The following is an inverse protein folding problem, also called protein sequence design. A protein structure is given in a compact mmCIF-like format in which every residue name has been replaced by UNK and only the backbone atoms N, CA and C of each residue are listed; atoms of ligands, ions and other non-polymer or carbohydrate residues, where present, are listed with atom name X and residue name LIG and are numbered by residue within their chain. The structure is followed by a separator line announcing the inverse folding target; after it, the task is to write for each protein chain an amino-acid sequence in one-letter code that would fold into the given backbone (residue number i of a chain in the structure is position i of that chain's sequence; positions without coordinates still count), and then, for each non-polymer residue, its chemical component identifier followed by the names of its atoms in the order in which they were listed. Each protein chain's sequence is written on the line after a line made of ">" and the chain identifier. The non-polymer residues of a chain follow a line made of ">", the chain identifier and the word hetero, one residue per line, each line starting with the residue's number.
data_IF_344272633248
#
_entry.id   IF_344272633248
#
_cell.length_a   1.000
_cell.length_b   1.000
_cell.length_c   1.000
_cell.angle_alpha   90.00
_cell.angle_beta   90.00
_cell.angle_gamma   90.00
#
_symmetry.space_group_name_H-M   'P 1'
#
loop_
_entity.id
_entity.type
_entity.pdbx_description
1 polymer ?
#
# COMPACT_ATOMS: atom_id res chain seq x y z
N UNK A 1 -8.83 6.78 11.07
CA UNK A 1 -8.95 5.11 11.35
C UNK A 1 -8.29 4.62 10.37
N UNK A 2 -7.55 3.79 10.72
CA UNK A 2 -6.83 2.55 9.67
C UNK A 2 -7.63 1.20 9.59
N UNK A 3 -7.80 0.23 8.71
CA UNK A 3 -7.98 -0.86 8.73
C UNK A 3 -7.82 -1.48 7.00
N UNK A 4 -8.14 -2.82 7.30
CA UNK A 4 -7.93 -3.69 6.03
C UNK A 4 -9.17 -4.57 4.97
N UNK A 5 -9.01 -3.83 4.05
CA UNK A 5 -10.50 -4.36 2.76
C UNK A 5 -10.53 -5.92 2.83
N UNK A 6 -9.81 -6.52 3.32
CA UNK A 6 -9.62 -8.28 3.58
C UNK A 6 -8.73 -8.75 4.74
N UNK A 7 -8.69 -9.64 4.91
CA UNK A 7 -7.49 -9.97 5.83
C UNK A 7 -6.48 -10.18 5.63
N UNK A 8 -5.54 -9.46 7.15
CA UNK A 8 -4.39 -9.25 6.69
C UNK A 8 -3.35 -9.75 6.97
N UNK A 9 -3.45 -11.21 6.56
CA UNK A 9 -2.26 -12.41 6.39
C UNK A 9 -2.74 -12.77 5.35
N UNK A 10 -3.37 -12.61 3.92
CA UNK A 10 -3.77 -13.32 2.77
C UNK A 10 -3.77 -12.85 1.70
N UNK A 11 -3.61 -13.08 0.90
CA UNK A 11 -4.08 -12.22 -0.40
C UNK A 11 -5.53 -12.27 -0.90
N UNK A 12 -6.13 -12.48 -0.40
CA UNK A 12 -7.79 -12.90 -0.58
C UNK A 12 -8.89 -11.53 -0.15
N UNK A 13 -9.13 -11.02 -1.70
CA UNK A 13 -9.83 -9.90 -1.77
C UNK A 13 -11.24 -10.40 -2.17
N UNK A 14 -12.21 -9.69 -1.46
CA UNK A 14 -13.70 -10.37 -1.60
C UNK A 14 -13.89 -9.21 -2.97
N UNK A 15 -15.12 -9.12 -3.85
CA UNK A 15 -15.83 -8.37 -4.78
C UNK A 15 -16.48 -6.89 -4.07
N UNK A 16 -16.69 -5.92 -5.03
CA UNK A 16 -17.11 -4.80 -4.26
C UNK A 16 -18.91 -5.35 -3.92
N UNK A 17 -19.31 -6.34 -4.55
CA UNK A 17 -20.73 -6.57 -4.40
C UNK A 17 -20.73 -7.30 -3.03
N UNK A 18 -19.47 -8.18 -2.42
CA UNK A 18 -19.50 -9.07 -1.00
C UNK A 18 -19.34 -7.73 0.03
N UNK A 19 -18.39 -6.48 -0.19
CA UNK A 19 -18.72 -5.33 0.56
C UNK A 19 -20.09 -5.10 1.11
N UNK A 20 -20.79 -5.18 2.44
CA UNK A 20 -21.60 -4.58 2.66
C UNK A 20 -21.65 -2.92 2.67
N UNK A 21 -21.01 -2.23 1.12
CA UNK A 21 -20.50 -0.86 1.11
C UNK A 21 -22.23 -0.36 1.18
N UNK A 22 -22.86 -0.96 -0.02
CA UNK A 22 -24.34 -0.47 -0.04
C UNK A 22 -24.91 -0.12 1.11
N UNK A 23 -25.22 -0.94 2.25
CA UNK A 23 -25.60 -0.83 3.59
C UNK A 23 -24.98 0.41 4.78
N UNK A 24 -23.56 0.02 4.14
CA UNK A 24 -22.58 0.54 5.72
C UNK A 24 -22.91 2.23 4.84
N UNK A 25 -23.09 2.33 3.55
CA UNK A 25 -23.63 3.64 3.09
C UNK A 25 -24.61 4.73 3.92
N UNK A 26 -26.19 3.30 3.93
CA UNK A 26 -27.36 3.99 4.39
C UNK A 26 -27.00 4.70 6.01
N UNK A 27 -26.26 4.12 6.67
CA UNK A 27 -26.09 4.35 7.71
C UNK A 27 -25.65 5.40 7.93
N UNK A 28 -26.65 6.27 9.10
CA UNK A 28 -26.45 8.04 9.45
C UNK A 28 -24.86 7.96 9.89
N UNK A 29 -24.43 7.35 10.71
CA UNK A 29 -22.83 6.93 11.57
C UNK A 29 -21.60 7.05 10.12
N UNK A 30 -21.88 6.64 9.13
CA UNK A 30 -21.25 6.67 7.63
C UNK A 30 -20.13 7.56 7.56
N UNK A 31 -21.33 9.13 7.78
CA UNK A 31 -20.88 10.41 7.75
C UNK A 31 -20.15 10.90 8.92
N UNK A 32 -19.84 10.32 9.59
CA UNK A 32 -19.19 10.93 11.18
C UNK A 32 -17.89 11.21 11.35
N UNK A 33 -16.97 10.14 10.12
CA UNK A 33 -15.37 10.23 10.35
C UNK A 33 -15.64 10.18 8.58
N UNK A 34 -14.71 12.02 8.27
CA UNK A 34 -14.73 12.25 6.93
C UNK A 34 -13.45 11.26 5.80
N UNK A 35 -13.85 10.94 4.78
CA UNK A 35 -13.12 10.00 4.21
C UNK A 35 -11.39 10.52 4.38
N UNK A 36 -11.72 11.62 4.24
CA UNK A 36 -9.65 12.00 4.58
C UNK A 36 -8.94 11.37 5.81
N UNK A 37 -9.71 11.14 6.73
CA UNK A 37 -9.48 10.47 8.17
C UNK A 37 -9.37 8.84 8.19
N UNK A 38 -9.96 8.40 7.09
CA UNK A 38 -9.81 6.89 6.73
C UNK A 38 -8.60 6.47 5.82
N UNK A 39 -8.15 5.52 6.51
CA UNK A 39 -6.72 4.86 5.85
C UNK A 39 -7.29 3.19 5.71
N UNK A 40 -7.00 2.58 4.43
CA UNK A 40 -6.85 1.52 3.61
C UNK A 40 -5.15 1.06 4.49
N UNK A 41 -4.98 -0.19 5.10
CA UNK A 41 -3.61 -0.56 5.32
C UNK A 41 -3.65 -2.19 4.43
N UNK A 42 -2.43 -2.35 3.47
CA UNK A 42 -1.95 -3.34 2.56
C UNK A 42 -1.89 -4.65 3.64
N UNK A 43 -2.44 -5.95 2.93
CA UNK A 43 -2.16 -6.65 3.71
C UNK A 43 -0.38 -7.55 4.11
N UNK A 44 0.11 -7.78 4.75
CA UNK A 44 1.34 -8.39 5.27
C UNK A 44 2.49 -9.26 3.81
N UNK A 45 1.64 -10.09 3.36
CA UNK A 45 2.41 -11.10 2.39
C UNK A 45 2.61 -10.66 1.14
N UNK A 46 2.58 -9.16 1.08
CA UNK A 46 3.06 -8.82 -0.23
C UNK A 46 4.46 -8.32 0.07
N UNK A 47 5.36 -8.19 -1.22
CA UNK A 47 6.49 -7.88 -1.54
C UNK A 47 6.85 -6.93 -2.48
N UNK A 48 6.50 -5.62 -2.48
CA UNK A 48 6.76 -4.66 -3.51
C UNK A 48 8.28 -4.88 -4.08
N UNK A 49 9.12 -4.77 -3.51
CA UNK A 49 10.54 -5.27 -3.91
C UNK A 49 11.31 -6.19 -3.99
N UNK A 50 10.33 -7.48 -4.43
CA UNK A 50 10.73 -9.03 -4.12
C UNK A 50 11.01 -9.22 -5.57
N UNK A 51 12.54 -10.09 -5.25
CA UNK A 51 13.35 -10.68 -6.67
C UNK A 51 12.25 -11.98 -7.48
N UNK A 52 11.68 -12.49 -6.36
CA UNK A 52 11.18 -13.14 -7.13
C UNK A 52 9.38 -12.64 -8.22
N UNK A 53 9.62 -13.29 -9.09
CA UNK A 53 9.08 -12.56 -10.17
C UNK A 53 7.69 -12.72 -9.73
N UNK A 54 7.33 -14.37 -9.41
CA UNK A 54 5.61 -14.53 -9.06
C UNK A 54 5.20 -14.09 -7.68
N UNK A 55 5.53 -13.55 -6.52
CA UNK A 55 5.74 -12.98 -5.73
C UNK A 55 5.35 -11.67 -6.12
N UNK A 56 6.65 -11.05 -6.87
CA UNK A 56 5.84 -9.88 -7.36
C UNK A 56 5.06 -9.26 -8.15
N UNK A 57 4.82 -10.02 -8.57
CA UNK A 57 3.71 -9.77 -9.93
C UNK A 57 2.16 -10.12 -8.98
N UNK A 58 1.73 -10.96 -8.17
CA UNK A 58 0.82 -11.46 -7.09
C UNK A 58 0.87 -10.20 -6.30
N UNK A 59 1.81 -9.93 -5.74
CA UNK A 59 1.43 -7.94 -5.22
C UNK A 59 1.00 -7.40 -5.73
N UNK A 60 1.67 -6.90 -6.76
CA UNK A 60 1.46 -5.85 -7.46
C UNK A 60 -0.25 -5.86 -8.30
N UNK A 61 -0.61 -7.34 -8.55
CA UNK A 61 -2.21 -7.58 -9.31
C UNK A 61 -2.54 -7.28 -7.88
N UNK A 62 -2.14 -7.78 -6.60
CA UNK A 62 -3.63 -7.95 -5.59
C UNK A 62 -3.20 -6.56 -5.76
N UNK A 63 -2.33 -5.23 -4.89
CA UNK A 63 -2.56 -4.41 -4.94
C UNK A 63 -3.52 -3.19 -5.62
N UNK A 64 -3.60 -3.59 -6.95
CA UNK A 64 -3.85 -2.78 -8.24
C UNK A 64 -5.60 -3.09 -8.20
N UNK A 65 -6.01 -4.25 -7.30
CA UNK A 65 -7.53 -5.06 -7.39
C UNK A 65 -7.99 -3.69 -6.21
N UNK A 66 -6.90 -3.99 -5.17
CA UNK A 66 -7.50 -3.30 -3.98
C UNK A 66 -7.72 -2.05 -4.04
N UNK A 67 -6.65 -1.26 -4.91
CA UNK A 67 -6.84 0.38 -5.23
C UNK A 67 -8.16 0.39 -6.03
N UNK A 68 -8.59 -0.41 -6.86
CA UNK A 68 -9.55 -0.14 -7.48
C UNK A 68 -11.30 -0.57 -7.26
N UNK A 69 -10.88 -0.89 -5.86
CA UNK A 69 -12.01 -1.23 -4.92
C UNK A 69 -11.79 -0.25 -4.38
N UNK A 70 -11.22 0.48 -3.53
CA UNK A 70 -10.98 1.64 -2.79
C UNK A 70 -11.70 2.98 -3.77
N UNK A 71 -11.16 3.03 -4.97
CA UNK A 71 -12.10 4.00 -6.12
C UNK A 71 -13.24 3.96 -5.52
N UNK A 72 -14.03 2.84 -6.07
CA UNK A 72 -15.65 2.67 -6.59
C UNK A 72 -15.97 3.07 -5.04
N UNK A 73 -15.60 2.92 -4.00
CA UNK A 73 -16.17 3.24 -2.60
C UNK A 73 -15.57 4.57 -1.76
N UNK A 74 -14.77 5.20 -3.15
CA UNK A 74 -14.99 6.67 -2.49
C UNK A 74 -13.61 7.13 -1.47
N UNK A 75 -12.37 5.29 -1.10
CA UNK A 75 -11.51 5.74 -0.53
C UNK A 75 -10.32 6.23 -1.05
N UNK A 76 -9.26 6.74 -0.09
CA UNK A 76 -8.34 7.48 -1.44
C UNK A 76 -6.95 7.58 -0.54
N UNK A 77 -6.85 7.03 0.42
CA UNK A 77 -5.26 6.70 1.34
C UNK A 77 -5.53 5.13 1.60
N UNK A 78 -4.07 4.78 0.69
CA UNK A 78 -3.48 3.31 0.88
C UNK A 78 -2.19 3.11 1.58
N UNK A 79 -1.76 2.75 2.60
CA UNK A 79 -0.97 2.63 3.35
C UNK A 79 -0.07 1.11 3.10
N UNK A 80 1.02 1.08 2.63
CA UNK A 80 1.78 -0.01 2.46
C UNK A 80 3.29 -0.58 3.09
N UNK A 81 3.40 -1.07 3.52
CA UNK A 81 5.12 -1.53 3.97
C UNK A 81 5.62 -1.69 2.50
N UNK A 82 6.65 -1.10 1.98
CA UNK A 82 7.27 -1.04 0.78
C UNK A 82 7.97 -2.67 0.59
N UNK A 83 8.33 -3.75 1.45
CA UNK A 83 8.42 -4.56 0.73
C UNK A 83 10.06 -4.99 2.23
N UNK A 84 10.49 -6.14 1.37
CA UNK A 84 12.14 -6.65 1.80
C UNK A 84 12.95 -6.90 1.09
N UNK A 85 14.07 -6.86 1.23
CA UNK A 85 15.08 -7.41 -0.28
C UNK A 85 15.25 -8.62 0.33
N UNK A 86 14.94 -9.94 0.63
CA UNK A 86 15.53 -11.04 0.89
C UNK A 86 15.48 -11.48 -0.63
N UNK A 87 16.98 -12.12 -0.81
CA UNK A 87 17.10 -12.71 -2.21
C UNK A 87 17.55 -11.90 -2.75
N UNK A 88 17.74 -11.04 -2.90
CA UNK A 88 18.74 -9.76 -3.25
C UNK A 88 19.32 -9.18 -2.78
N UNK A 89 19.74 -8.16 -3.27
CA UNK A 89 20.25 -6.73 -2.87
C UNK A 89 19.72 -5.51 -2.22
N UNK A 90 19.94 -4.51 -1.56
CA UNK A 90 19.35 -3.27 -0.94
C UNK A 90 18.66 -2.82 -2.34
N UNK A 91 19.91 -2.14 -2.73
CA UNK A 91 19.51 -1.87 -4.29
C UNK A 91 18.51 -2.19 -5.21
N UNK A 92 19.42 -3.62 -5.15
CA UNK A 92 18.05 -4.25 -6.84
C UNK A 92 16.74 -4.14 -6.08
N UNK A 93 16.66 -4.59 -5.10
CA UNK A 93 15.29 -4.57 -4.40
C UNK A 93 14.46 -3.19 -4.28
N UNK A 94 15.69 -2.06 -3.82
CA UNK A 94 15.28 -0.30 -3.95
C UNK A 94 14.45 -0.21 -5.59
N UNK A 95 15.47 -0.34 -6.65
CA UNK A 95 14.84 -0.16 -8.08
C UNK A 95 13.86 -0.80 -8.34
N UNK A 96 13.43 -2.05 -8.37
CA UNK A 96 12.20 -3.49 -8.11
C UNK A 96 10.80 -2.33 -7.62
N UNK A 97 11.40 -1.86 -5.89
CA UNK A 97 10.01 -1.52 -5.28
C UNK A 97 9.73 0.14 -6.41
N UNK A 98 10.68 0.99 -6.70
CA UNK A 98 10.62 2.22 -6.96
C UNK A 98 9.98 1.68 -8.67
N UNK A 99 10.11 1.21 -9.57
CA UNK A 99 9.72 0.55 -10.89
C UNK A 99 7.90 0.23 -10.08
N UNK A 100 8.06 -0.94 -9.19
CA UNK A 100 6.81 -1.54 -8.80
C UNK A 100 6.07 -0.51 -8.65
N UNK A 101 6.56 0.95 -7.75
CA UNK A 101 5.02 1.90 -7.34
C UNK A 101 4.89 2.93 -8.45
N UNK A 102 5.85 3.00 -9.70
CA UNK A 102 5.56 4.02 -10.67
C UNK A 102 4.59 2.86 -11.50
N UNK A 103 4.48 1.40 -12.04
CA UNK A 103 3.80 0.86 -12.52
C UNK A 103 2.26 0.95 -11.80
N UNK A 104 2.10 0.92 -10.28
CA UNK A 104 0.72 0.26 -9.77
C UNK A 104 0.45 1.87 -10.26
N UNK A 105 0.71 3.24 -9.57
CA UNK A 105 0.76 4.47 -9.84
C UNK A 105 -0.05 4.60 -11.24
N UNK A 106 0.84 4.10 -12.43
CA UNK A 106 0.25 4.17 -13.77
C UNK A 106 -0.95 3.51 -13.98
N UNK A 107 -1.23 2.26 -13.37
CA UNK A 107 -2.43 1.52 -13.46
C UNK A 107 -3.78 1.94 -12.90
N UNK A 108 -3.65 2.93 -11.72
CA UNK A 108 -4.56 3.40 -11.16
C UNK A 108 -4.44 4.69 -10.45
N UNK A 109 -5.80 5.37 -10.28
CA UNK A 109 -6.04 6.53 -10.00
C UNK A 109 -6.75 7.25 -8.61
N UNK A 110 -6.88 8.36 -8.08
CA UNK A 110 -7.65 8.85 -7.06
C UNK A 110 -7.17 8.37 -5.39
N UNK A 111 -6.27 7.37 -5.77
CA UNK A 111 -6.04 6.62 -4.53
C UNK A 111 -4.20 7.21 -4.25
N UNK A 112 -3.90 7.64 -3.38
CA UNK A 112 -2.72 7.76 -2.82
C UNK A 112 -1.99 6.71 -2.04
N UNK A 113 -0.79 6.00 -2.71
CA UNK A 113 -0.04 5.11 -1.84
C UNK A 113 0.92 6.26 -0.64
N UNK A 114 0.86 5.64 0.52
CA UNK A 114 1.41 5.94 1.40
C UNK A 114 2.52 5.25 1.73
N UNK A 115 4.08 5.25 1.40
CA UNK A 115 5.31 4.28 1.69
C UNK A 115 5.22 4.18 3.36
N UNK A 116 5.12 3.07 3.85
CA UNK A 116 5.03 3.24 5.39
C UNK A 116 7.09 3.09 5.47
N UNK A 117 7.42 3.47 6.95
CA UNK A 117 8.67 3.47 7.21
C UNK A 117 8.44 2.08 8.38
N UNK A 118 9.80 1.19 8.02
CA UNK A 118 9.66 0.06 8.42
C UNK A 118 10.63 -0.39 9.68
N UNK A 119 10.57 -1.02 11.08
CA UNK A 119 11.35 -0.59 11.95
C UNK A 119 12.66 -1.44 11.31
N UNK A 120 13.08 -2.39 10.30
CA UNK A 120 14.19 -2.24 9.86
C UNK A 120 14.33 -3.88 10.09
N UNK A 121 13.71 -4.79 10.07
CA UNK A 121 13.58 -6.22 10.61
C UNK A 121 14.08 -7.19 9.67
N UNK A 122 15.53 -7.61 10.09
CA UNK A 122 16.20 -8.20 8.59
C UNK A 122 16.53 -7.95 7.48
N UNK A 123 15.37 -7.94 6.98
CA UNK A 123 15.81 -7.62 4.82
C UNK A 123 14.95 -6.37 4.74
N UNK A 124 13.90 -5.74 5.85
CA UNK A 124 13.34 -4.49 5.25
C UNK A 124 13.97 -3.51 5.07
N UNK A 125 13.10 -2.92 4.04
CA UNK A 125 13.73 -1.50 2.76
C UNK A 125 12.94 -0.43 3.91
N UNK A 126 13.27 1.06 3.51
CA UNK A 126 12.66 2.22 4.17
C UNK A 126 12.82 2.21 5.43
N UNK A 127 13.78 1.94 6.47
CA UNK A 127 13.54 1.79 7.82
C UNK A 127 14.87 3.36 8.02
N UNK A 128 14.52 3.72 7.16
CA UNK A 128 15.48 5.59 7.83
C UNK A 128 15.07 6.20 6.75
N UNK A 129 14.35 7.54 7.66
CA UNK A 129 13.97 8.90 7.21
C UNK A 129 14.82 9.24 5.69
N UNK A 130 15.86 8.59 5.71
CA UNK A 130 16.73 9.48 4.47
C UNK A 130 16.40 8.08 3.33
N UNK A 131 16.53 6.53 3.72
CA UNK A 131 16.00 5.96 2.22
C UNK A 131 14.58 6.76 1.57
N UNK A 132 13.22 6.20 2.90
CA UNK A 132 12.35 7.20 2.58
C UNK A 132 12.49 8.47 1.76
N UNK A 133 12.96 9.04 2.13
CA UNK A 133 13.16 10.84 1.41
C UNK A 133 13.68 10.33 0.18
N UNK A 134 14.94 9.67 -0.14
CA UNK A 134 15.76 9.49 -1.33
C UNK A 134 14.36 8.94 -2.58
N UNK A 135 13.64 7.73 -2.01
CA UNK A 135 12.65 6.73 -2.53
C UNK A 135 11.54 7.99 -2.97
N UNK A 136 11.22 8.60 -2.21
CA UNK A 136 10.23 9.14 -2.71
C UNK A 136 10.62 10.56 -3.62
N UNK A 137 11.90 11.22 -3.55
CA UNK A 137 12.01 12.04 -4.84
C UNK A 137 12.24 11.48 -5.86
N UNK A 138 12.72 9.86 -5.68
CA UNK A 138 12.92 9.03 -7.03
C UNK A 138 11.94 8.82 -7.50
N UNK A 139 11.05 8.69 -7.05
CA UNK A 139 9.44 8.17 -7.53
C UNK A 139 8.72 9.42 -7.87
N UNK A 140 8.95 10.86 -7.27
CA UNK A 140 8.23 12.28 -7.81
C UNK A 140 6.80 11.63 -8.35
N UNK A 141 6.13 11.31 -7.80
CA UNK A 141 4.34 11.36 -8.27
C UNK A 141 3.41 11.85 -7.36
N UNK A 142 2.41 12.44 -7.93
CA UNK A 142 1.86 13.69 -6.47
C UNK A 142 0.73 12.55 -5.54
N UNK A 143 0.89 11.16 -6.16
CA UNK A 143 -0.46 10.08 -5.39
C UNK A 143 0.60 9.27 -4.28
N UNK A 144 2.36 9.17 -4.39
CA UNK A 144 3.24 8.78 -3.85
C UNK A 144 3.12 10.03 -1.90
N UNK A 145 3.09 9.31 -0.97
CA UNK A 145 3.75 9.88 -0.05
C UNK A 145 4.18 9.09 1.39
N UNK A 146 4.04 9.42 2.13
CA UNK A 146 5.25 8.50 3.18
C UNK A 146 3.72 8.40 4.31
N UNK A 147 3.99 7.51 5.22
CA UNK A 147 3.10 7.51 6.24
C UNK A 147 4.62 6.69 7.46
N UNK A 148 5.00 7.46 8.41
CA UNK A 148 5.39 7.60 9.73
C UNK A 148 4.92 6.61 10.65
N UNK A 149 5.02 5.24 10.82
CA UNK A 149 5.03 4.57 12.62
C UNK A 149 6.40 5.27 12.98
N UNK A 150 5.72 6.02 14.11
CA UNK A 150 6.54 6.17 15.46
C UNK A 150 7.17 5.57 15.98
N UNK A 151 6.60 4.23 16.17
CA UNK A 151 7.48 2.72 16.52
C UNK A 151 8.52 2.18 16.02
N UNK A 152 8.39 2.35 14.44
CA UNK A 152 9.21 1.70 13.90
C UNK A 152 10.30 3.00 13.52
N UNK A 153 10.49 3.76 14.12
CA UNK A 153 11.63 5.12 13.85
C UNK A 153 12.11 5.13 14.88
#
# INVERSE_FOLDING_TARGET
>A
MMFYLGPSRSLSLIGVEELNFKEYSKLEDHKKIAIENIVVHGPHPVNYSSVNPDLLKKSRDFIIREIKLMEKIGLNKLVIHPGSYTGGTKEKCTKILIEGIKYIVNKTKNVHILIEGMAGKGSELCSSLEEIAALIKIINHKRVGICLDTCHL
#
